data_IF_536793534891
#
_entry.id   IF_536793534891
#
_cell.length_a   1.000
_cell.length_b   1.000
_cell.length_c   1.000
_cell.angle_alpha   90.00
_cell.angle_beta   90.00
_cell.angle_gamma   90.00
#
_symmetry.space_group_name_H-M   'P 1'
#
loop_
_entity.id
_entity.type
_entity.pdbx_description
1 polymer ?
#
# COMPACT_ATOMS: atom_id res chain seq x y z
N UNK A 1 5.28 -35.36 52.19
CA UNK A 1 5.43 -34.19 51.63
C UNK A 1 6.41 -33.26 51.09
N UNK A 2 7.14 -34.26 49.55
CA UNK A 2 6.93 -32.78 48.61
C UNK A 2 7.76 -31.96 49.08
N UNK A 3 8.72 -31.00 48.54
CA UNK A 3 9.46 -31.88 47.18
C UNK A 3 10.74 -30.25 47.11
N UNK A 4 11.99 -31.00 46.57
CA UNK A 4 12.78 -30.22 46.28
C UNK A 4 12.43 -28.92 44.98
N UNK A 5 13.15 -28.49 44.60
CA UNK A 5 13.84 -28.01 43.51
C UNK A 5 13.57 -26.42 43.32
N UNK A 6 14.37 -25.54 44.06
CA UNK A 6 15.80 -25.43 43.61
C UNK A 6 15.68 -24.46 42.37
N UNK A 7 16.14 -22.78 42.38
CA UNK A 7 15.91 -21.91 41.67
C UNK A 7 16.92 -22.18 40.41
N UNK A 8 16.64 -22.40 39.17
CA UNK A 8 17.83 -22.19 37.73
C UNK A 8 17.19 -21.18 36.68
N UNK A 9 17.86 -19.64 37.37
CA UNK A 9 17.72 -18.81 36.40
C UNK A 9 18.52 -19.26 35.56
N UNK A 10 17.72 -19.93 34.19
CA UNK A 10 18.34 -19.51 32.51
C UNK A 10 18.82 -18.47 32.50
N UNK A 11 20.05 -17.70 32.56
CA UNK A 11 20.85 -16.77 32.36
C UNK A 11 20.93 -17.05 30.19
N UNK A 12 19.95 -16.15 29.77
CA UNK A 12 19.80 -16.16 28.21
C UNK A 12 21.15 -15.08 27.77
N UNK A 13 22.37 -15.96 27.31
CA UNK A 13 23.42 -15.09 27.01
C UNK A 13 23.09 -14.54 25.48
N UNK A 14 23.15 -12.62 26.21
CA UNK A 14 23.38 -12.20 24.83
C UNK A 14 24.52 -12.63 24.21
N UNK A 15 23.97 -12.91 22.89
CA UNK A 15 25.33 -13.34 22.02
C UNK A 15 25.63 -12.11 21.07
N UNK A 16 26.79 -11.70 21.58
CA UNK A 16 27.57 -10.53 20.90
C UNK A 16 27.11 -10.55 19.16
N UNK A 17 26.55 -10.03 18.59
CA UNK A 17 26.60 -9.97 17.51
C UNK A 17 27.85 -8.93 17.13
N UNK A 18 28.18 -9.05 16.40
CA UNK A 18 29.55 -8.67 15.98
C UNK A 18 29.42 -7.63 14.85
N UNK A 19 29.21 -6.47 14.82
CA UNK A 19 29.17 -5.65 13.66
C UNK A 19 30.06 -6.27 12.86
N UNK A 20 29.83 -6.88 11.71
CA UNK A 20 29.75 -7.07 10.72
C UNK A 20 29.97 -5.84 9.32
N UNK A 21 30.32 -4.53 9.66
CA UNK A 21 31.15 -3.87 9.22
C UNK A 21 30.93 -3.72 7.83
N UNK A 22 30.36 -4.43 6.83
CA UNK A 22 30.19 -4.51 5.26
C UNK A 22 29.82 -3.06 5.23
N UNK A 23 30.50 -1.99 4.91
CA UNK A 23 30.49 -0.57 4.20
C UNK A 23 30.39 -1.53 2.47
N UNK A 24 29.47 -2.00 2.01
CA UNK A 24 29.23 -2.08 0.65
C UNK A 24 28.41 -0.50 0.74
N UNK A 25 29.65 0.37 -0.03
CA UNK A 25 28.87 1.48 -0.16
C UNK A 25 28.63 1.45 -1.70
N UNK A 26 27.48 1.57 -1.64
CA UNK A 26 26.34 1.59 -3.04
C UNK A 26 26.97 2.77 -4.12
N UNK A 27 28.04 3.09 -4.58
CA UNK A 27 28.52 4.17 -5.34
C UNK A 27 26.96 4.48 -6.52
N UNK A 28 27.01 5.72 -5.81
CA UNK A 28 25.96 6.42 -6.78
C UNK A 28 26.14 6.71 -8.17
N UNK A 29 25.14 5.59 -9.05
CA UNK A 29 25.07 5.66 -10.47
C UNK A 29 24.89 7.11 -10.90
N UNK A 30 25.30 7.70 -11.96
CA UNK A 30 25.01 8.55 -12.90
C UNK A 30 23.84 7.84 -14.36
N UNK A 31 22.86 8.97 -13.77
CA UNK A 31 21.78 8.59 -14.68
C UNK A 31 22.22 9.17 -16.63
N UNK A 32 21.80 7.93 -17.27
CA UNK A 32 22.06 8.07 -18.82
C UNK A 32 21.35 9.46 -19.36
N UNK A 33 20.33 9.35 -19.05
CA UNK A 33 19.00 10.41 -19.77
C UNK A 33 19.00 12.04 -18.67
N UNK A 34 19.49 12.12 -17.72
CA UNK A 34 19.73 13.22 -16.93
C UNK A 34 21.01 13.83 -16.40
N UNK A 35 22.14 12.77 -16.72
CA UNK A 35 23.37 13.09 -16.19
C UNK A 35 23.29 13.42 -14.51
N UNK A 36 22.45 12.89 -13.85
CA UNK A 36 22.03 13.38 -12.49
C UNK A 36 22.59 11.74 -11.65
N UNK A 37 22.99 11.84 -10.48
CA UNK A 37 23.58 10.89 -9.48
C UNK A 37 22.55 10.53 -8.96
N UNK A 38 22.17 9.06 -8.57
CA UNK A 38 21.13 8.80 -7.75
C UNK A 38 21.68 6.97 -7.34
N UNK A 39 21.20 6.84 -5.89
CA UNK A 39 20.95 5.54 -5.42
C UNK A 39 20.07 4.14 -5.80
N UNK A 40 19.12 5.10 -6.00
CA UNK A 40 17.98 3.77 -6.81
C UNK A 40 17.50 4.10 -8.14
N UNK A 41 16.99 5.12 -8.07
CA UNK A 41 15.93 5.80 -9.46
C UNK A 41 16.83 7.34 -10.06
N UNK A 42 16.91 7.67 -10.85
CA UNK A 42 16.89 9.31 -11.20
C UNK A 42 15.88 10.16 -11.21
N UNK A 43 15.55 11.03 -9.97
CA UNK A 43 14.55 11.71 -9.43
C UNK A 43 14.15 12.62 -10.50
N UNK A 44 14.56 13.12 -11.17
CA UNK A 44 14.38 14.57 -12.24
C UNK A 44 13.78 13.72 -13.74
N UNK A 45 14.29 12.27 -14.03
CA UNK A 45 13.82 11.59 -15.10
C UNK A 45 11.99 11.10 -14.59
N UNK A 46 11.85 11.00 -13.30
CA UNK A 46 10.35 9.91 -12.30
C UNK A 46 9.58 11.56 -12.81
N UNK A 47 10.12 12.81 -12.25
CA UNK A 47 9.76 14.39 -12.41
C UNK A 47 9.39 14.59 -14.17
N UNK A 48 10.44 14.32 -15.01
CA UNK A 48 9.67 14.47 -16.23
C UNK A 48 8.75 13.76 -16.59
N UNK A 49 8.75 12.59 -16.16
CA UNK A 49 8.24 11.72 -16.75
C UNK A 49 6.49 11.90 -16.48
N UNK A 50 6.38 11.75 -15.14
CA UNK A 50 5.03 12.29 -14.70
C UNK A 50 4.57 13.48 -15.03
N UNK A 51 5.38 14.50 -15.31
CA UNK A 51 4.77 15.85 -15.48
C UNK A 51 4.27 15.72 -17.43
N UNK A 52 5.37 14.93 -18.11
CA UNK A 52 4.89 14.32 -19.74
C UNK A 52 3.48 13.74 -19.78
N UNK A 53 3.08 12.84 -18.92
CA UNK A 53 1.61 11.90 -18.88
C UNK A 53 1.01 12.45 -17.69
N UNK A 54 0.92 13.30 -17.21
CA UNK A 54 0.12 14.37 -16.22
C UNK A 54 -1.33 14.12 -17.13
N UNK A 55 -1.46 14.88 -18.35
CA UNK A 55 -2.67 15.01 -19.38
C UNK A 55 -3.57 13.40 -19.48
N UNK A 56 -3.02 12.54 -19.34
CA UNK A 56 -3.62 10.99 -19.11
C UNK A 56 -4.20 10.59 -17.40
N UNK A 57 -4.16 11.56 -16.38
CA UNK A 57 -4.15 11.02 -15.32
C UNK A 57 -5.04 12.51 -14.50
N UNK A 58 -6.17 13.33 -14.96
CA UNK A 58 -6.70 14.17 -14.35
C UNK A 58 -7.75 13.07 -13.96
N UNK A 59 -8.29 13.44 -12.39
CA UNK A 59 -9.67 13.44 -12.13
C UNK A 59 -11.18 14.19 -12.67
N UNK A 60 -10.42 15.43 -13.11
CA UNK A 60 -11.79 16.08 -13.39
C UNK A 60 -11.52 16.73 -12.48
N UNK A 61 -11.11 17.05 -11.36
CA UNK A 61 -11.25 18.11 -10.27
C UNK A 61 -9.83 18.23 -9.78
N UNK A 62 -9.86 19.96 -9.84
CA UNK A 62 -8.42 20.18 -9.38
C UNK A 62 -7.87 20.02 -8.03
N UNK A 63 -8.86 19.82 -7.15
CA UNK A 63 -8.34 19.69 -5.42
C UNK A 63 -7.78 18.03 -5.80
N UNK A 64 -8.16 17.34 -6.08
CA UNK A 64 -7.76 16.39 -6.44
C UNK A 64 -6.62 15.75 -7.11
N UNK A 65 -6.44 16.48 -8.00
CA UNK A 65 -5.27 16.74 -9.27
C UNK A 65 -3.83 17.29 -8.37
N UNK A 66 -4.17 18.50 -7.82
CA UNK A 66 -3.52 19.00 -6.93
C UNK A 66 -2.71 17.58 -5.57
N UNK A 67 -3.50 16.94 -4.73
CA UNK A 67 -3.47 16.15 -4.17
C UNK A 67 -2.13 15.05 -4.42
N UNK A 68 -2.80 14.82 -5.79
CA UNK A 68 -2.08 13.54 -6.50
C UNK A 68 -0.80 14.16 -6.84
N UNK A 69 -0.88 15.03 -6.77
CA UNK A 69 0.78 15.64 -7.47
C UNK A 69 1.67 16.39 -6.34
N UNK A 70 0.95 16.50 -5.38
CA UNK A 70 1.64 16.45 -4.21
C UNK A 70 2.39 14.95 -3.65
N UNK A 71 1.04 14.25 -3.71
CA UNK A 71 2.02 12.64 -3.44
C UNK A 71 2.93 12.30 -4.35
N UNK A 72 2.78 12.49 -5.89
CA UNK A 72 3.90 12.40 -6.77
C UNK A 72 5.60 12.80 -6.47
N UNK A 73 5.22 13.93 -5.83
CA UNK A 73 6.73 14.45 -5.67
C UNK A 73 7.46 13.80 -4.36
N UNK A 74 6.80 13.03 -4.09
CA UNK A 74 7.52 11.87 -2.52
C UNK A 74 8.20 11.08 -3.10
N UNK A 75 9.43 10.74 -2.14
CA UNK A 75 10.61 9.55 -3.07
C UNK A 75 9.75 8.26 -2.67
N UNK A 76 8.86 8.35 -2.28
CA UNK A 76 8.42 6.95 -2.59
C UNK A 76 8.62 5.66 -3.43
N UNK A 77 8.41 4.37 -3.58
CA UNK A 77 8.54 3.60 -4.31
C UNK A 77 7.78 3.47 -5.49
N UNK A 78 6.35 3.38 -4.58
CA UNK A 78 5.17 3.61 -4.94
C UNK A 78 4.95 4.92 -5.98
N UNK A 79 4.37 4.91 -6.89
CA UNK A 79 3.44 6.07 -7.67
C UNK A 79 2.46 6.33 -7.62
N UNK A 80 1.81 7.26 -6.96
CA UNK A 80 0.38 7.73 -6.53
C UNK A 80 0.06 7.83 -7.74
N UNK A 81 -1.59 6.73 -8.19
CA UNK A 81 -2.09 7.32 -9.62
C UNK A 81 -3.28 7.79 -9.48
N UNK A 82 -4.08 8.55 -10.00
CA UNK A 82 -5.24 8.84 -10.85
C UNK A 82 -5.95 7.09 -11.77
N UNK A 83 -6.47 6.62 -10.87
CA UNK A 83 -7.14 5.52 -11.89
C UNK A 83 -8.39 5.22 -12.38
N UNK A 84 -8.96 5.06 -13.55
CA UNK A 84 -9.84 5.61 -14.16
C UNK A 84 -10.72 4.16 -13.43
N UNK A 85 -12.18 4.39 -13.31
CA UNK A 85 -12.83 2.91 -12.78
C UNK A 85 -12.65 2.14 -13.48
N UNK A 86 -12.99 2.25 -14.69
CA UNK A 86 -12.76 1.08 -15.73
C UNK A 86 -11.20 0.27 -15.93
N UNK A 87 -11.01 0.74 -15.66
CA UNK A 87 -9.58 -0.36 -15.37
C UNK A 87 -9.77 -1.32 -14.30
N UNK A 88 -10.61 -1.32 -13.30
CA UNK A 88 -10.80 -2.35 -12.59
C UNK A 88 -11.87 -3.79 -13.25
N UNK A 89 -11.59 -4.69 -13.08
CA UNK A 89 -11.94 -5.81 -13.22
C UNK A 89 -12.13 -6.79 -12.08
N UNK A 90 -13.14 -7.61 -12.02
CA UNK A 90 -13.65 -8.40 -10.80
C UNK A 90 -13.81 -8.35 -9.95
N UNK A 91 -14.34 -6.98 -10.01
CA UNK A 91 -14.81 -6.67 -8.38
C UNK A 91 -15.80 -7.12 -7.82
N UNK A 92 -15.42 -7.26 -6.54
CA UNK A 92 -16.00 -8.64 -5.69
C UNK A 92 -16.25 -7.55 -4.21
N UNK A 93 -17.15 -7.55 -3.48
CA UNK A 93 -17.48 -7.13 -2.04
C UNK A 93 -16.94 -7.78 -1.06
N UNK A 94 -15.96 -7.43 -0.35
CA UNK A 94 -15.60 -8.02 0.80
C UNK A 94 -16.43 -7.98 2.09
N UNK A 95 -16.33 -6.49 2.20
CA UNK A 95 -17.09 -6.01 3.98
C UNK A 95 -18.07 -4.57 3.19
N UNK A 96 -19.15 -4.77 3.73
CA UNK A 96 -20.27 -3.86 3.95
C UNK A 96 -20.92 -3.24 5.09
N UNK A 97 -20.24 -2.34 5.95
CA UNK A 97 -20.56 -1.50 6.85
C UNK A 97 -21.53 -0.92 6.76
N UNK A 98 -23.04 -1.18 6.94
CA UNK A 98 -24.19 -0.54 7.12
C UNK A 98 -24.91 -0.09 8.29
N UNK A 99 -23.66 0.15 9.28
CA UNK A 99 -24.17 0.90 10.60
C UNK A 99 -24.07 2.01 10.26
N UNK A 100 -25.43 2.90 10.72
CA UNK A 100 -25.73 3.87 10.17
C UNK A 100 -25.26 5.03 11.47
N UNK A 101 -24.94 6.04 11.15
CA UNK A 101 -23.70 7.04 12.19
C UNK A 101 -22.20 7.05 12.30
N UNK A 102 -20.94 6.13 11.22
CA UNK A 102 -19.84 6.70 11.65
C UNK A 102 -19.98 6.21 10.33
N UNK A 103 -19.49 6.46 9.41
CA UNK A 103 -18.72 6.32 8.27
C UNK A 103 -18.26 5.18 7.35
N UNK A 104 -20.21 4.65 6.81
CA UNK A 104 -20.04 3.71 5.91
C UNK A 104 -18.87 3.04 5.32
N UNK A 105 -18.30 2.58 5.29
CA UNK A 105 -17.09 2.07 4.17
C UNK A 105 -17.26 0.69 3.34
N UNK A 106 -17.18 0.91 2.50
CA UNK A 106 -17.20 -0.93 1.71
C UNK A 106 -15.87 -0.86 0.73
N UNK A 107 -15.61 -2.38 1.24
CA UNK A 107 -14.37 -2.49 0.78
C UNK A 107 -14.79 -4.13 -0.56
N UNK A 108 -14.33 -4.05 -1.14
CA UNK A 108 -14.04 -4.39 -2.95
C UNK A 108 -12.68 -5.11 -2.84
N UNK A 109 -12.25 -6.51 -3.80
CA UNK A 109 -11.22 -6.78 -4.07
C UNK A 109 -11.63 -6.56 -6.02
N UNK A 110 -10.50 -6.42 -6.40
CA UNK A 110 -10.82 -6.16 -8.07
C UNK A 110 -9.58 -6.41 -8.41
N UNK A 111 -9.27 -6.49 -9.63
CA UNK A 111 -7.97 -6.67 -10.73
C UNK A 111 -8.05 -5.37 -11.58
N UNK A 112 -6.20 -4.71 -10.98
CA UNK A 112 -6.17 -3.32 -11.63
C UNK A 112 -6.04 -3.80 -12.94
N UNK A 113 -6.57 -4.07 -14.33
CA UNK A 113 -5.95 -4.70 -15.45
C UNK A 113 -4.52 -3.68 -15.92
N UNK A 114 -4.23 -2.37 -15.91
CA UNK A 114 -2.89 -1.69 -16.08
C UNK A 114 -1.68 -2.19 -14.84
N UNK A 115 -2.40 -1.86 -13.47
CA UNK A 115 -1.27 -2.39 -12.58
C UNK A 115 -0.46 -1.12 -12.63
N UNK A 116 0.10 -1.10 -11.29
CA UNK A 116 1.20 0.27 -10.75
C UNK A 116 2.20 0.14 -11.62
N UNK A 117 2.08 1.38 -11.87
CA UNK A 117 3.47 1.68 -12.35
C UNK A 117 4.83 1.60 -11.72
N UNK A 118 5.73 0.97 -11.77
CA UNK A 118 7.59 0.67 -11.20
C UNK A 118 7.94 0.98 -11.83
N UNK A 119 9.65 1.22 -11.74
CA UNK A 119 11.08 1.37 -12.01
C UNK A 119 11.64 0.04 -12.15
N UNK A 120 11.66 -0.05 -13.55
CA UNK A 120 12.64 -1.30 -13.83
C UNK A 120 14.52 -0.84 -13.79
N UNK A 121 14.88 -1.54 -12.64
CA UNK A 121 16.62 -0.92 -12.39
C UNK A 121 17.00 -1.65 -13.55
N UNK A 122 16.91 -2.81 -14.20
CA UNK A 122 17.76 -3.35 -15.01
C UNK A 122 16.96 -2.44 -16.86
N UNK A 123 16.01 -1.95 -16.63
CA UNK A 123 15.95 -1.56 -17.97
C UNK A 123 15.79 -0.03 -18.02
N UNK A 124 15.95 0.76 -16.75
CA UNK A 124 16.54 1.89 -16.16
C UNK A 124 14.69 2.74 -16.86
N UNK A 125 14.09 2.29 -16.67
CA UNK A 125 12.96 2.87 -17.45
C UNK A 125 11.30 2.41 -16.76
N UNK A 126 10.01 3.49 -16.92
CA UNK A 126 9.26 3.09 -15.52
C UNK A 126 8.38 2.02 -16.32
N UNK A 127 7.99 0.70 -15.48
CA UNK A 127 6.64 -0.26 -16.73
C UNK A 127 5.81 -0.41 -15.58
N UNK A 128 5.23 -0.98 -16.40
CA UNK A 128 3.70 -1.79 -15.44
C UNK A 128 3.69 -3.56 -15.63
N UNK A 129 3.25 -3.54 -14.69
CA UNK A 129 3.00 -5.31 -14.00
C UNK A 129 1.21 -5.33 -14.19
N UNK A 130 0.99 -5.88 -15.44
CA UNK A 130 -0.73 -5.91 -15.67
C UNK A 130 -1.44 -6.77 -14.59
N UNK A 131 -2.17 -6.73 -14.32
CA UNK A 131 -3.28 -7.61 -13.42
C UNK A 131 -2.92 -7.67 -12.04
N UNK A 132 -2.92 -6.61 -11.41
CA UNK A 132 -2.30 -6.68 -10.02
C UNK A 132 -3.91 -6.60 -9.22
N UNK A 133 -3.66 -7.58 -8.08
CA UNK A 133 -4.67 -7.39 -6.97
C UNK A 133 -4.94 -6.12 -6.69
N UNK A 134 -6.09 -5.95 -5.86
CA UNK A 134 -6.64 -4.69 -5.26
C UNK A 134 -7.28 -4.42 -4.16
N UNK A 135 -7.23 -4.14 -3.29
CA UNK A 135 -8.17 -3.79 -2.56
C UNK A 135 -8.73 -2.13 -2.45
N UNK A 136 -10.04 -1.77 -3.20
CA UNK A 136 -11.08 -0.76 -3.48
C UNK A 136 -11.77 -0.15 -2.17
N UNK A 137 -11.49 0.92 -1.51
CA UNK A 137 -11.91 1.35 -0.68
C UNK A 137 -12.88 2.49 -0.43
N UNK A 138 -14.18 2.44 -0.29
CA UNK A 138 -15.49 3.57 -0.46
C UNK A 138 -15.33 4.12 -0.18
N UNK A 139 -15.34 5.55 0.52
CA UNK A 139 -15.76 6.45 1.62
C UNK A 139 -17.15 6.90 0.86
N UNK A 140 -18.19 6.86 1.30
CA UNK A 140 -19.78 7.20 1.01
C UNK A 140 -19.81 8.87 1.23
N UNK A 141 -20.43 8.97 0.32
CA UNK A 141 -20.38 11.19 0.80
C UNK A 141 -19.15 11.75 0.32
N UNK A 142 -18.04 10.83 0.22
CA UNK A 142 -16.88 11.48 -0.20
C UNK A 142 -16.48 12.38 -1.12
N UNK A 143 -17.90 12.82 -2.34
CA UNK A 143 -18.50 13.51 -2.99
C UNK A 143 -18.56 15.13 -2.78
N UNK A 144 -18.93 14.72 -1.65
CA UNK A 144 -19.65 16.24 -1.10
C UNK A 144 -18.37 16.82 0.37
N UNK A 145 -17.74 15.96 0.53
CA UNK A 145 -16.79 16.30 1.39
C UNK A 145 -14.95 16.19 1.33
N UNK A 146 -14.27 16.70 -0.08
CA UNK A 146 -13.43 16.09 -0.64
C UNK A 146 -12.46 16.62 0.30
N UNK A 147 -11.99 17.68 1.16
CA UNK A 147 -11.28 17.80 2.53
C UNK A 147 -11.59 16.47 3.51
N UNK A 148 -12.48 16.05 3.72
CA UNK A 148 -12.33 15.04 4.82
C UNK A 148 -12.06 13.35 4.29
N UNK A 149 -12.13 13.36 3.00
CA UNK A 149 -11.52 12.33 2.03
C UNK A 149 -10.48 12.17 2.20
N UNK A 150 -9.74 13.87 1.40
CA UNK A 150 -8.19 13.85 1.78
C UNK A 150 -7.25 13.69 3.02
N UNK A 151 -7.89 14.20 4.05
CA UNK A 151 -7.47 14.01 5.60
C UNK A 151 -7.45 12.16 5.92
N UNK A 152 -8.58 11.41 5.69
CA UNK A 152 -8.55 10.08 5.67
C UNK A 152 -7.33 9.38 4.83
N UNK A 153 -7.47 9.79 3.26
CA UNK A 153 -6.28 9.67 2.25
C UNK A 153 -5.01 9.54 3.18
N UNK A 154 -4.05 10.87 3.59
CA UNK A 154 -3.27 11.32 4.24
C UNK A 154 -2.90 10.58 5.42
N UNK A 155 -4.07 10.03 6.24
CA UNK A 155 -3.70 9.39 7.61
C UNK A 155 -3.37 7.54 7.29
N UNK A 156 -3.76 7.18 5.72
CA UNK A 156 -3.42 6.15 5.34
C UNK A 156 -1.82 6.16 5.04
N UNK A 157 -1.39 6.82 4.31
CA UNK A 157 -0.23 7.73 3.88
C UNK A 157 0.79 7.44 4.94
N UNK A 158 0.45 7.55 5.98
CA UNK A 158 1.37 7.99 7.39
C UNK A 158 1.50 6.48 8.04
N UNK A 159 0.67 5.77 7.62
CA UNK A 159 1.00 4.14 8.02
C UNK A 159 1.82 3.36 7.12
N UNK A 160 3.11 3.20 7.21
CA UNK A 160 4.33 2.69 6.54
C UNK A 160 4.10 1.13 6.12
N UNK A 161 2.86 0.86 6.83
CA UNK A 161 2.46 -1.21 7.03
C UNK A 161 1.68 -0.76 5.71
N UNK A 162 1.00 0.04 4.86
CA UNK A 162 -0.03 0.43 4.00
C UNK A 162 0.23 1.35 2.84
N UNK A 163 0.86 0.20 1.82
CA UNK A 163 0.78 0.52 0.13
C UNK A 163 -0.80 0.85 0.01
N UNK A 164 -0.62 2.24 -0.94
CA UNK A 164 -1.47 3.24 -1.43
C UNK A 164 -0.80 3.50 -3.04
N UNK A 165 -2.18 2.57 -4.36
CA UNK A 165 -1.47 2.87 -5.23
C UNK A 165 -1.91 4.22 -5.83
N UNK A 166 -3.10 4.60 -5.53
CA UNK A 166 -3.78 5.53 -5.50
C UNK A 166 -5.11 6.02 -5.47
N UNK A 167 -6.30 7.08 -6.00
CA UNK A 167 -7.39 7.14 -6.42
C UNK A 167 -8.09 7.07 -7.33
N UNK A 168 -9.68 6.44 -6.96
CA UNK A 168 -10.58 6.43 -8.45
C UNK A 168 -11.55 7.35 -8.21
N UNK A 169 -12.84 7.39 -8.84
CA UNK A 169 -14.02 7.82 -8.45
C UNK A 169 -14.84 6.95 -8.87
N UNK A 170 -15.97 6.19 -8.48
CA UNK A 170 -17.27 5.39 -8.49
C UNK A 170 -17.80 6.21 -9.98
N UNK A 171 -18.23 5.83 -11.34
CA UNK A 171 -18.86 6.65 -11.89
C UNK A 171 -20.59 6.59 -11.53
N UNK A 172 -21.16 5.55 -10.88
CA UNK A 172 -22.04 5.85 -10.25
C UNK A 172 -22.89 7.26 -9.42
N UNK A 173 -22.01 6.30 -8.24
CA UNK A 173 -22.44 7.21 -7.13
C UNK A 173 -21.30 8.77 -6.78
N UNK A 174 -20.53 8.86 -7.83
CA UNK A 174 -19.31 9.41 -7.78
C UNK A 174 -18.31 9.88 -6.61
N UNK A 175 -18.18 8.78 -5.76
CA UNK A 175 -18.17 8.85 -4.62
C UNK A 175 -16.47 8.48 -4.68
N UNK A 176 -15.42 9.49 -4.22
CA UNK A 176 -14.18 8.68 -4.51
C UNK A 176 -13.68 7.12 -3.64
N UNK A 177 -12.44 6.65 -4.28
CA UNK A 177 -12.03 5.36 -4.07
C UNK A 177 -11.28 5.50 -3.51
N UNK A 178 -10.45 4.99 -2.52
CA UNK A 178 -8.56 4.45 -2.27
C UNK A 178 -8.52 3.37 -3.05
N UNK A 179 -7.33 3.08 -3.73
CA UNK A 179 -6.40 1.59 -4.45
C UNK A 179 -5.39 1.29 -3.41
N UNK A 180 -6.03 0.46 -2.48
CA UNK A 180 -4.87 -0.05 -1.63
C UNK A 180 -4.11 -1.25 -2.32
N UNK A 181 -2.76 -1.42 -1.79
CA UNK A 181 -1.90 -2.63 -2.28
C UNK A 181 -2.46 -4.01 -1.92
N UNK A 182 -2.94 -4.91 -2.17
CA UNK A 182 -3.35 -6.04 -1.27
C UNK A 182 -2.32 -7.21 -0.71
N UNK A 183 -2.03 -6.94 0.76
CA UNK A 183 -1.00 -7.76 1.50
C UNK A 183 -1.24 -9.00 1.82
N UNK A 184 -0.87 -10.17 1.19
CA UNK A 184 -1.11 -11.26 1.38
C UNK A 184 0.28 -11.71 2.43
N UNK A 185 0.33 -11.95 3.45
CA UNK A 185 0.85 -12.64 4.75
C UNK A 185 1.28 -13.80 4.35
N UNK A 186 1.67 -15.00 3.95
CA UNK A 186 2.49 -16.12 4.31
C UNK A 186 2.76 -16.74 5.40
N UNK A 187 1.81 -17.44 6.13
CA UNK A 187 2.35 -17.89 7.56
C UNK A 187 2.81 -18.94 7.22
N UNK A 188 4.21 -19.73 7.70
CA UNK A 188 4.30 -21.55 7.64
C UNK A 188 4.78 -21.95 8.77
N UNK A 189 3.89 -22.83 9.40
CA UNK A 189 3.79 -23.74 10.37
C UNK A 189 4.90 -24.45 10.49
N UNK A 190 5.55 -24.31 10.83
CA UNK A 190 7.01 -25.00 11.19
C UNK A 190 6.56 -26.45 11.79
N UNK A 191 5.72 -26.81 12.46
CA UNK A 191 5.32 -27.96 13.28
C UNK A 191 4.34 -28.60 12.18
N UNK A 192 3.59 -28.28 11.42
CA UNK A 192 2.33 -29.22 10.92
C UNK A 192 3.23 -29.09 9.13
N UNK A 193 4.20 -28.04 8.76
CA UNK A 193 4.04 -28.13 7.33
C UNK A 193 3.92 -27.60 5.83
N UNK A 194 2.84 -26.84 6.47
CA UNK A 194 1.53 -26.63 6.03
C UNK A 194 2.10 -24.86 5.47
N UNK A 195 1.49 -24.04 4.41
CA UNK A 195 1.45 -22.84 4.34
C UNK A 195 0.16 -21.84 4.41
N UNK A 196 -0.02 -21.11 5.27
CA UNK A 196 -1.23 -20.85 5.03
C UNK A 196 -1.57 -18.88 5.23
N UNK A 197 -2.19 -18.67 4.30
CA UNK A 197 -2.55 -17.34 3.40
C UNK A 197 -3.49 -16.73 4.17
N UNK A 198 -3.10 -15.34 4.52
CA UNK A 198 -4.13 -15.17 5.29
C UNK A 198 -4.08 -13.14 4.80
N UNK A 199 -5.00 -12.68 4.04
CA UNK A 199 -5.34 -11.91 3.76
C UNK A 199 -5.08 -10.65 5.10
N UNK A 200 -4.29 -9.42 4.82
CA UNK A 200 -4.42 -8.87 5.79
C UNK A 200 -5.38 -7.12 5.33
N UNK A 201 -6.55 -7.59 5.92
CA UNK A 201 -7.37 -6.34 5.65
C UNK A 201 -7.02 -5.44 6.83
N UNK A 202 -6.14 -4.22 6.52
CA UNK A 202 -5.93 -2.90 7.77
C UNK A 202 -7.55 -2.37 7.75
N UNK A 203 -8.19 -2.76 9.09
CA UNK A 203 -8.86 -1.96 9.78
C UNK A 203 -8.61 -0.90 10.66
N UNK A 204 -8.79 0.73 10.30
CA UNK A 204 -8.58 1.62 11.44
C UNK A 204 -9.68 1.62 12.50
N UNK A 205 -8.90 1.17 13.38
CA UNK A 205 -9.60 1.53 14.95
C UNK A 205 -9.77 2.76 15.75
N UNK A 206 -10.12 3.51 15.97
CA UNK A 206 -9.99 5.06 16.53
C UNK A 206 -9.12 4.75 18.09
N UNK A 207 -8.35 3.82 18.29
CA UNK A 207 -7.51 4.38 18.68
C UNK A 207 -6.34 3.67 18.59
N UNK A 208 -5.19 4.67 19.32
CA UNK A 208 -3.90 4.15 19.10
C UNK A 208 -3.20 2.84 19.50
N UNK A 209 -3.74 1.65 19.70
CA UNK A 209 -3.46 0.67 19.67
C UNK A 209 -3.62 -0.42 18.70
N UNK A 210 -3.05 -0.34 17.61
CA UNK A 210 -3.22 -0.76 16.48
C UNK A 210 -3.69 -2.71 16.64
N UNK A 211 -4.90 -2.94 16.71
CA UNK A 211 -5.14 -4.57 16.34
C UNK A 211 -5.20 -4.68 14.70
N UNK A 212 -3.99 -5.96 14.50
CA UNK A 212 -4.38 -5.90 13.33
C UNK A 212 -5.43 -7.41 13.19
N UNK A 213 -6.29 -7.34 12.60
CA UNK A 213 -7.48 -8.19 12.39
C UNK A 213 -6.83 -9.01 11.14
N UNK A 214 -6.14 -10.51 11.54
CA UNK A 214 -6.04 -11.62 10.57
C UNK A 214 -7.16 -12.42 10.20
N UNK A 215 -7.96 -12.51 9.10
CA UNK A 215 -9.05 -13.05 8.46
C UNK A 215 -8.20 -14.23 7.51
N UNK A 216 -8.97 -15.15 8.04
CA UNK A 216 -8.35 -16.93 7.86
C UNK A 216 -9.50 -17.34 6.89
N UNK A 217 -8.40 -17.90 5.66
CA UNK A 217 -9.69 -18.07 4.38
C UNK A 217 -10.02 -19.76 4.47
N UNK A 218 -9.61 -20.54 5.48
CA UNK A 218 -10.09 -21.45 5.53
C UNK A 218 -11.71 -21.35 6.22
N UNK A 219 -12.23 -20.46 5.97
CA UNK A 219 -13.61 -19.90 6.79
C UNK A 219 -14.63 -19.47 5.23
N UNK A 220 -13.77 -19.95 3.91
CA UNK A 220 -14.62 -19.95 2.67
C UNK A 220 -14.73 -21.44 1.73
N UNK A 221 -15.58 -22.49 2.59
CA UNK A 221 -15.72 -23.71 1.37
C UNK A 221 -17.69 -23.72 1.03
#
# INVERSE_FOLDING_TARGET
>A
MSSQDSDELTEFEEDSYEEDSDENEVLPSVCKKCGEEYHKWCKPCRQSYLKENFTNWTSENEKIDDFIQEMQLNDDDIIFEWILYNQFDNIKEIEKNNNDNSTSNSVYSAIWKDGPLCYDDDKKKLMRESNEEVTLRCLRNSKNNIDKFLIEVKSYINDEDIGIYGLSQDPDTKDYIMILQDFYCQFYCKECGKKKYWRILVQNMPNKSFYKKIYRLDQWR
#
